data_IF_928654338318
#
_entry.id   IF_928654338318
#
_cell.length_a   1.000
_cell.length_b   1.000
_cell.length_c   1.000
_cell.angle_alpha   90.00
_cell.angle_beta   90.00
_cell.angle_gamma   90.00
#
_symmetry.space_group_name_H-M   'P 1'
#
loop_
_entity.id
_entity.type
_entity.pdbx_description
1 polymer ?
#
# COMPACT_ATOMS: atom_id res chain seq x y z
N UNK A 1 -39.33 -7.22 31.75
CA UNK A 1 -38.76 -7.85 31.59
C UNK A 1 -38.25 -7.29 30.11
N UNK A 2 -36.92 -7.41 30.42
CA UNK A 2 -35.76 -7.13 29.27
C UNK A 2 -35.83 -7.84 28.16
N UNK A 3 -36.15 -8.02 26.74
CA UNK A 3 -35.77 -8.91 25.59
C UNK A 3 -34.41 -9.83 25.83
N UNK A 4 -34.36 -11.15 25.90
CA UNK A 4 -32.77 -11.59 26.60
C UNK A 4 -32.50 -11.88 24.89
N UNK A 5 -32.86 -11.93 23.46
CA UNK A 5 -32.64 -12.50 22.75
C UNK A 5 -31.59 -11.44 21.70
N UNK A 6 -29.74 -11.42 22.58
CA UNK A 6 -28.75 -11.38 21.17
C UNK A 6 -29.21 -11.65 20.29
N UNK A 7 -29.57 -10.91 19.04
CA UNK A 7 -29.36 -11.59 18.08
C UNK A 7 -27.69 -11.43 17.32
N UNK A 8 -26.81 -12.00 17.08
CA UNK A 8 -25.68 -11.57 16.35
C UNK A 8 -25.75 -12.17 15.18
N UNK A 9 -25.27 -11.30 14.59
CA UNK A 9 -25.17 -11.38 12.90
C UNK A 9 -23.61 -10.99 12.02
N UNK A 10 -23.03 -12.03 12.08
CA UNK A 10 -21.71 -11.84 11.41
C UNK A 10 -21.95 -11.86 9.85
N UNK A 11 -20.99 -10.77 8.99
CA UNK A 11 -20.42 -11.11 7.56
C UNK A 11 -18.85 -11.19 7.04
N UNK A 12 -18.74 -11.83 5.92
CA UNK A 12 -17.31 -11.55 5.99
C UNK A 12 -17.35 -10.55 4.53
N UNK A 13 -15.94 -9.83 4.55
CA UNK A 13 -15.91 -8.87 3.42
C UNK A 13 -14.32 -9.02 3.17
N UNK A 14 -14.02 -9.19 2.19
CA UNK A 14 -12.88 -9.49 1.40
C UNK A 14 -12.13 -8.19 1.37
N UNK A 15 -10.75 -8.46 2.11
CA UNK A 15 -9.99 -7.41 1.61
C UNK A 15 -9.41 -6.83 0.63
N UNK A 16 -9.16 -5.86 -0.20
CA UNK A 16 -8.46 -5.38 -1.40
C UNK A 16 -7.35 -4.56 -1.03
N UNK A 17 -7.03 -4.51 -2.09
CA UNK A 17 -5.85 -3.03 -2.82
C UNK A 17 -6.46 -1.81 -2.33
N UNK A 18 -7.38 -1.96 -2.78
CA UNK A 18 -8.09 -0.27 -2.63
C UNK A 18 -8.62 0.17 -1.17
N UNK A 19 -8.35 -1.00 -0.59
CA UNK A 19 -8.60 -0.37 0.91
C UNK A 19 -7.34 -0.15 1.77
N UNK A 20 -5.89 -0.06 1.44
CA UNK A 20 -5.17 0.37 1.68
C UNK A 20 -4.88 1.76 1.76
N UNK A 21 -4.37 2.56 2.86
CA UNK A 21 -3.63 2.08 4.01
C UNK A 21 -4.52 1.77 5.21
N UNK A 22 -5.89 2.57 4.89
CA UNK A 22 -6.70 3.00 6.18
C UNK A 22 -8.14 2.91 5.59
N UNK A 23 -8.65 1.61 6.16
CA UNK A 23 -9.87 1.38 5.86
C UNK A 23 -11.26 1.58 6.59
N UNK A 24 -12.48 1.88 6.57
CA UNK A 24 -13.48 2.37 7.60
C UNK A 24 -14.66 1.74 6.97
N UNK A 25 -15.05 1.01 7.47
CA UNK A 25 -16.44 0.52 7.87
C UNK A 25 -17.68 1.36 8.99
N UNK A 26 -18.64 1.45 8.29
CA UNK A 26 -19.56 2.20 8.70
C UNK A 26 -20.90 1.17 8.62
N UNK A 27 -21.28 0.74 9.88
CA UNK A 27 -23.05 -0.08 9.77
C UNK A 27 -24.14 0.73 10.56
N UNK A 28 -25.24 1.05 10.18
CA UNK A 28 -26.15 1.45 10.72
C UNK A 28 -27.44 0.83 10.15
N UNK A 29 -28.51 1.14 11.06
CA UNK A 29 -29.97 0.93 10.54
C UNK A 29 -30.90 1.56 11.61
N UNK A 30 -31.81 1.73 10.71
CA UNK A 30 -33.14 2.62 11.51
C UNK A 30 -34.30 1.92 12.07
N UNK A 31 -34.21 2.14 12.89
CA UNK A 31 -35.83 1.57 13.72
C UNK A 31 -36.76 1.97 13.47
N UNK A 32 -38.07 1.50 13.44
CA UNK A 32 -39.67 1.41 12.94
C UNK A 32 -40.31 3.09 13.40
N UNK A 33 -39.50 3.58 14.05
CA UNK A 33 -39.67 4.96 14.86
C UNK A 33 -39.08 6.05 13.63
N UNK A 34 -38.15 5.71 13.31
CA UNK A 34 -37.25 7.00 12.54
C UNK A 34 -35.76 7.25 13.22
N UNK A 35 -35.85 6.38 14.14
CA UNK A 35 -34.12 6.71 14.87
C UNK A 35 -33.06 6.03 14.30
N UNK A 36 -32.12 6.29 13.52
CA UNK A 36 -30.87 6.10 13.20
C UNK A 36 -29.66 5.54 14.37
N UNK A 37 -29.33 4.78 14.66
CA UNK A 37 -28.09 3.78 15.19
C UNK A 37 -27.25 3.58 14.11
N UNK A 38 -26.17 4.78 14.50
CA UNK A 38 -24.65 4.11 13.27
C UNK A 38 -23.31 3.77 14.33
N UNK A 39 -22.94 3.02 14.03
CA UNK A 39 -21.15 2.82 14.11
C UNK A 39 -20.32 2.67 13.25
N UNK A 40 -18.99 2.65 13.95
CA UNK A 40 -18.15 2.72 12.33
C UNK A 40 -16.61 1.86 13.06
N UNK A 41 -16.21 1.49 12.31
CA UNK A 41 -14.81 0.30 12.73
C UNK A 41 -13.92 1.20 11.73
N UNK A 42 -12.66 1.44 12.14
CA UNK A 42 -11.19 1.90 11.42
C UNK A 42 -10.60 0.58 11.47
N UNK A 43 -9.82 0.40 10.51
CA UNK A 43 -8.91 -0.77 10.19
C UNK A 43 -7.72 -0.43 8.95
N UNK A 44 -5.89 -0.99 9.80
CA UNK A 44 -5.33 -0.93 9.20
C UNK A 44 -5.34 -2.11 7.61
N UNK A 45 -4.95 -1.68 6.60
CA UNK A 45 -4.61 -2.80 5.81
C UNK A 45 -3.17 -2.79 5.36
N UNK A 46 -2.27 -3.78 5.30
CA UNK A 46 -1.17 -4.04 5.30
C UNK A 46 -1.04 -4.33 4.19
N UNK A 47 -0.79 -3.37 2.83
CA UNK A 47 -0.67 -3.42 1.73
C UNK A 47 0.13 -2.27 1.11
N UNK A 48 1.74 -2.58 1.52
CA UNK A 48 2.71 -1.92 1.00
C UNK A 48 3.36 -1.97 -0.47
N UNK A 49 2.32 -2.69 -1.15
CA UNK A 49 2.89 -3.74 -2.31
C UNK A 49 1.86 -3.25 -3.45
N UNK A 50 1.93 -2.23 -3.39
CA UNK A 50 0.87 -1.63 -5.11
C UNK A 50 1.58 -1.85 -5.99
N UNK A 51 2.81 -1.42 -5.78
CA UNK A 51 3.76 -1.85 -7.09
C UNK A 51 4.88 -2.69 -6.46
N UNK A 52 4.91 -3.92 -7.53
CA UNK A 52 6.23 -4.56 -7.32
C UNK A 52 7.07 -4.38 -7.91
N UNK A 53 7.79 -3.30 -8.08
CA UNK A 53 9.07 -3.85 -8.86
C UNK A 53 10.87 -3.97 -8.51
N UNK A 54 11.35 -5.05 -9.05
CA UNK A 54 12.52 -5.58 -8.43
C UNK A 54 13.76 -4.93 -9.43
N UNK A 55 14.56 -4.07 -9.34
CA UNK A 55 15.39 -4.10 -10.38
C UNK A 55 16.79 -4.78 -9.77
N UNK A 56 17.60 -4.86 -10.68
CA UNK A 56 18.28 -5.71 -10.44
C UNK A 56 19.87 -5.94 -11.28
N UNK A 57 21.24 -4.95 -10.19
CA UNK A 57 21.97 -5.05 -10.98
C UNK A 57 23.43 -5.84 -11.14
N UNK A 58 23.62 -6.03 -12.43
CA UNK A 58 24.35 -7.38 -13.06
C UNK A 58 25.98 -6.01 -13.04
N UNK A 59 27.00 -6.20 -11.92
CA UNK A 59 27.94 -5.20 -12.25
C UNK A 59 29.19 -6.39 -12.91
N UNK A 60 29.09 -7.99 -13.08
CA UNK A 60 30.10 -8.43 -13.62
C UNK A 60 29.58 -9.24 -15.09
N UNK A 61 28.89 -8.79 -15.60
CA UNK A 61 28.53 -9.08 -17.22
C UNK A 61 29.68 -9.21 -17.95
N UNK A 62 30.78 -7.43 -17.75
CA UNK A 62 31.88 -7.23 -18.56
C UNK A 62 33.05 -7.49 -17.36
N UNK A 63 34.04 -8.11 -17.23
CA UNK A 63 34.89 -8.47 -16.41
C UNK A 63 36.14 -7.29 -16.16
N UNK A 64 35.46 -6.06 -16.96
CA UNK A 64 36.21 -4.89 -17.40
C UNK A 64 35.61 -3.84 -16.81
N UNK A 65 34.24 -4.06 -16.22
CA UNK A 65 33.97 -2.67 -15.50
C UNK A 65 33.04 -1.65 -16.51
N UNK A 66 33.36 -1.93 -17.85
CA UNK A 66 32.49 -0.84 -18.55
C UNK A 66 31.58 -1.07 -18.70
N UNK A 67 30.55 -1.92 -18.45
CA UNK A 67 29.13 -2.50 -18.89
C UNK A 67 28.46 -2.88 -17.62
N UNK A 68 27.70 -1.99 -17.45
CA UNK A 68 26.11 -2.43 -16.46
C UNK A 68 25.40 -2.85 -17.20
N UNK A 69 24.93 -4.04 -16.50
CA UNK A 69 23.52 -4.46 -16.56
C UNK A 69 22.24 -4.27 -15.90
N UNK A 70 21.02 -3.52 -16.23
CA UNK A 70 20.22 -3.34 -15.66
C UNK A 70 18.91 -4.39 -15.82
N UNK A 71 18.21 -5.38 -14.79
CA UNK A 71 17.10 -6.40 -15.41
C UNK A 71 16.12 -5.60 -14.10
N UNK A 72 15.15 -4.81 -14.80
CA UNK A 72 13.51 -4.57 -14.30
C UNK A 72 12.57 -5.80 -13.84
N UNK A 73 12.29 -6.31 -13.47
CA UNK A 73 10.84 -6.96 -13.16
C UNK A 73 9.89 -6.27 -12.85
N UNK A 74 8.95 -6.32 -13.43
CA UNK A 74 7.28 -5.22 -13.01
C UNK A 74 6.31 -6.29 -13.40
N UNK A 75 4.71 -5.41 -12.29
CA UNK A 75 3.53 -5.82 -12.92
C UNK A 75 3.74 -5.85 -14.56
N UNK A 76 3.22 -6.46 -15.62
CA UNK A 76 2.35 -6.21 -16.67
C UNK A 76 1.89 -4.94 -17.07
N UNK A 77 2.35 -3.86 -17.87
CA UNK A 77 1.37 -2.26 -17.63
C UNK A 77 2.16 -2.17 -17.16
N UNK A 78 3.46 -1.70 -16.09
CA UNK A 78 3.70 -1.03 -15.12
C UNK A 78 4.69 -0.29 -15.84
N UNK A 79 4.79 0.80 -15.68
CA UNK A 79 5.93 2.45 -16.39
C UNK A 79 7.50 1.84 -15.23
N UNK A 80 8.40 1.80 -15.94
CA UNK A 80 9.29 1.70 -15.18
C UNK A 80 10.92 2.76 -15.56
N UNK A 81 10.85 3.71 -14.66
CA UNK A 81 12.01 4.11 -14.87
C UNK A 81 13.30 3.95 -13.88
N UNK A 82 14.46 4.76 -14.91
CA UNK A 82 15.49 4.51 -14.22
C UNK A 82 15.84 5.78 -13.99
N UNK A 83 16.64 6.36 -12.90
CA UNK A 83 17.99 7.51 -13.01
C UNK A 83 18.63 7.07 -12.05
N UNK A 84 19.91 7.81 -12.80
CA UNK A 84 21.22 7.65 -12.50
C UNK A 84 21.81 8.91 -11.94
N UNK A 85 22.60 8.99 -10.71
CA UNK A 85 23.31 10.18 -10.04
C UNK A 85 24.68 9.57 -9.40
N UNK A 86 25.75 11.00 -9.83
CA UNK A 86 26.60 10.86 -9.25
C UNK A 86 26.55 10.55 -7.87
N UNK A 87 27.68 9.37 -6.68
CA UNK A 87 27.49 9.05 -5.72
C UNK A 87 27.55 10.13 -4.54
N UNK A 88 28.04 11.62 -5.25
CA UNK A 88 28.28 12.72 -3.84
C UNK A 88 26.85 13.38 -3.76
N UNK A 89 26.19 13.64 -5.28
CA UNK A 89 25.06 14.26 -5.20
C UNK A 89 23.92 13.10 -4.39
N UNK A 90 23.96 11.81 -4.32
CA UNK A 90 23.28 11.14 -3.28
C UNK A 90 23.07 11.42 -1.70
N UNK A 91 24.84 11.02 -1.49
CA UNK A 91 25.15 11.90 -0.30
C UNK A 91 24.78 12.90 0.21
N UNK A 92 24.67 14.10 -0.69
CA UNK A 92 24.54 15.57 0.02
C UNK A 92 22.94 15.88 -0.55
N UNK A 93 22.36 15.23 -0.84
CA UNK A 93 20.75 15.34 -1.47
C UNK A 93 20.19 14.62 -0.78
N UNK A 94 20.77 13.95 0.81
CA UNK A 94 19.42 13.00 1.62
C UNK A 94 18.49 13.29 2.72
N UNK A 95 17.87 14.53 1.95
CA UNK A 95 16.26 14.57 2.96
C UNK A 95 15.40 15.08 1.40
N UNK A 96 15.79 14.37 0.43
CA UNK A 96 14.80 15.37 -1.26
C UNK A 96 14.39 14.02 -2.16
N UNK A 97 14.60 12.82 -1.65
CA UNK A 97 14.36 11.37 -2.51
C UNK A 97 12.43 10.98 -2.30
N UNK A 98 12.00 10.84 -2.85
CA UNK A 98 10.51 10.19 -3.00
C UNK A 98 11.03 8.31 -2.46
N UNK A 99 10.62 8.32 -1.12
CA UNK A 99 10.66 7.00 -0.53
C UNK A 99 9.38 6.53 -0.76
N UNK A 100 9.13 5.43 -0.35
CA UNK A 100 8.16 4.31 -0.18
C UNK A 100 7.38 4.69 1.32
N UNK A 101 7.81 5.16 2.13
CA UNK A 101 7.18 5.68 3.19
C UNK A 101 6.82 7.48 3.24
N UNK A 102 7.06 8.16 2.21
CA UNK A 102 6.51 8.90 1.77
C UNK A 102 5.30 9.21 1.08
N UNK A 103 5.05 7.88 -0.02
CA UNK A 103 4.09 7.45 -0.43
C UNK A 103 2.76 7.10 0.07
N UNK A 104 3.51 6.14 1.02
CA UNK A 104 2.51 5.67 2.66
C UNK A 104 1.68 6.18 3.17
N UNK A 105 1.09 6.80 2.69
CA UNK A 105 0.16 7.73 3.70
C UNK A 105 -0.02 7.39 4.99
N UNK A 106 0.28 7.83 6.01
CA UNK A 106 -0.27 7.39 7.91
C UNK A 106 -1.95 7.85 7.50
#
# INVERSE_FOLDING_TARGET
MMPTSITSRTFSVAVSREMAPIARIVAFFIKPDGEVVADALTFFTNYTRINNVRLVVNRGKDLNQDTLEIKGYATPGSYLAVNVFHSDLYVFGGASFIRDVDVSVT
#
